data_IF_132377866853
#
_entry.id   IF_132377866853
#
_cell.length_a   1.000
_cell.length_b   1.000
_cell.length_c   1.000
_cell.angle_alpha   90.00
_cell.angle_beta   90.00
_cell.angle_gamma   90.00
#
_symmetry.space_group_name_H-M   'P 1'
#
loop_
_entity.id
_entity.type
_entity.pdbx_description
1 polymer ?
#
# COMPACT_ATOMS: atom_id res chain seq x y z
N UNK A 1 -24.45 6.51 15.34
CA UNK A 1 -23.55 5.56 15.27
C UNK A 1 -21.87 5.68 15.27
N UNK A 2 -20.70 5.27 16.71
CA UNK A 2 -19.39 5.36 16.19
C UNK A 2 -19.22 4.96 15.09
N UNK A 3 -17.91 6.08 13.79
CA UNK A 3 -17.17 5.15 12.66
C UNK A 3 -16.43 4.13 13.21
N UNK A 4 -16.37 2.89 12.54
CA UNK A 4 -15.40 2.03 12.81
C UNK A 4 -14.18 2.52 12.84
N UNK A 5 -13.47 2.38 13.76
CA UNK A 5 -11.69 2.95 14.16
C UNK A 5 -11.06 1.86 12.84
N UNK A 6 -10.57 2.68 11.71
CA UNK A 6 -9.97 1.93 11.37
C UNK A 6 -8.98 1.81 11.35
N UNK A 7 -8.10 0.13 11.52
CA UNK A 7 -7.01 0.15 12.27
C UNK A 7 -5.48 0.49 12.24
N UNK A 8 -5.39 1.09 10.82
CA UNK A 8 -4.92 2.22 10.41
C UNK A 8 -4.37 3.58 10.57
N UNK A 9 -3.52 3.75 11.38
CA UNK A 9 -3.21 5.38 11.67
C UNK A 9 -3.64 6.35 10.64
N UNK A 10 -4.20 7.11 10.79
CA UNK A 10 -4.37 8.01 9.19
C UNK A 10 -3.93 9.17 9.15
N UNK A 11 -2.64 8.98 8.24
CA UNK A 11 -1.78 10.31 8.03
C UNK A 11 -2.50 11.20 7.83
N UNK A 12 -1.40 12.23 8.37
CA UNK A 12 -2.03 13.78 8.31
C UNK A 12 -2.01 14.35 6.97
N UNK A 13 -1.09 13.78 6.33
CA UNK A 13 -0.81 14.35 4.59
C UNK A 13 -0.65 13.08 3.39
N UNK A 14 -0.95 13.05 2.45
CA UNK A 14 -0.67 12.60 1.30
C UNK A 14 0.80 11.53 1.69
N UNK A 15 0.34 10.04 1.14
CA UNK A 15 1.69 9.18 1.55
C UNK A 15 1.78 8.48 0.22
N UNK A 16 3.45 8.82 0.20
CA UNK A 16 3.44 8.04 -1.37
C UNK A 16 4.84 7.05 -1.02
N UNK A 17 5.02 5.82 -0.88
CA UNK A 17 6.03 5.16 -0.38
C UNK A 17 6.03 3.29 -1.25
N UNK A 18 6.89 2.60 -1.02
CA UNK A 18 7.42 1.52 -1.41
C UNK A 18 6.48 0.71 -0.31
N UNK A 19 5.61 -0.60 -0.73
CA UNK A 19 5.07 -1.66 -0.25
C UNK A 19 5.72 -2.79 -0.43
N UNK A 20 6.04 -3.52 0.55
CA UNK A 20 6.79 -4.86 0.30
C UNK A 20 5.11 -5.71 0.65
N UNK A 21 4.57 -6.34 -0.67
CA UNK A 21 3.81 -7.82 -0.06
C UNK A 21 4.35 -9.00 0.34
N UNK A 22 4.06 -9.55 1.41
CA UNK A 22 4.41 -10.61 2.33
C UNK A 22 3.88 -11.68 1.66
N UNK A 23 4.87 -12.61 1.09
CA UNK A 23 5.20 -14.03 0.68
C UNK A 23 3.55 -14.96 1.16
N UNK A 24 2.60 -15.72 0.76
CA UNK A 24 1.93 -16.42 1.01
C UNK A 24 0.53 -15.71 1.99
N UNK A 25 0.82 -14.44 1.73
CA UNK A 25 -0.24 -13.99 2.24
C UNK A 25 -1.78 -13.82 1.90
N UNK A 26 -2.80 -13.01 2.34
CA UNK A 26 -3.86 -13.43 1.64
C UNK A 26 -4.30 -12.40 0.19
N UNK A 27 -3.75 -11.27 0.25
CA UNK A 27 -3.48 -10.36 -1.19
C UNK A 27 -2.33 -11.13 -1.62
N UNK A 28 -1.20 -11.72 -1.34
CA UNK A 28 -0.46 -12.21 -1.96
C UNK A 28 -1.09 -13.43 -2.79
N UNK A 29 -2.02 -14.21 -2.28
CA UNK A 29 -2.57 -15.59 -2.88
C UNK A 29 -4.03 -15.08 -3.95
N UNK A 30 -4.64 -13.65 -3.56
CA UNK A 30 -5.32 -13.44 -4.44
C UNK A 30 -4.99 -12.84 -6.11
N UNK A 31 -3.55 -12.35 -6.11
CA UNK A 31 -3.13 -11.81 -6.90
C UNK A 31 -2.19 -13.26 -7.55
N UNK A 32 -2.38 -13.92 -7.27
CA UNK A 32 -1.52 -14.83 -7.40
C UNK A 32 0.58 -14.99 -7.58
N UNK A 33 0.71 -14.25 -6.63
CA UNK A 33 2.10 -13.93 -6.80
C UNK A 33 2.91 -14.77 -6.42
N UNK A 34 3.44 -15.25 -7.57
CA UNK A 34 4.43 -16.53 -7.58
C UNK A 34 5.98 -15.95 -7.18
N UNK A 35 6.03 -14.86 -7.11
CA UNK A 35 7.45 -14.05 -6.35
C UNK A 35 7.17 -13.06 -5.54
N UNK A 36 8.26 -12.69 -4.38
CA UNK A 36 8.22 -11.90 -3.29
C UNK A 36 7.91 -10.72 -4.22
N UNK A 37 6.92 -9.60 -4.38
CA UNK A 37 6.30 -8.96 -4.88
C UNK A 37 6.04 -7.32 -4.01
N UNK A 38 6.16 -5.92 -4.73
CA UNK A 38 6.15 -4.67 -4.13
C UNK A 38 5.56 -3.92 -4.87
N UNK A 39 5.21 -3.02 -4.39
CA UNK A 39 4.31 -1.98 -5.04
C UNK A 39 4.68 -0.52 -4.69
N UNK A 40 3.95 0.31 -5.44
CA UNK A 40 3.79 1.81 -5.10
C UNK A 40 2.71 1.96 -4.24
N UNK A 41 2.16 2.04 -2.52
CA UNK A 41 1.19 2.35 -1.98
C UNK A 41 1.02 4.32 -2.02
N UNK A 42 -0.24 4.64 -2.16
CA UNK A 42 -0.64 6.35 -2.59
C UNK A 42 -1.72 5.96 -1.53
N UNK A 43 -1.31 7.00 -0.31
CA UNK A 43 -2.60 7.08 0.81
C UNK A 43 -3.11 8.56 0.03
N UNK A 44 -4.36 8.78 -0.23
CA UNK A 44 -4.85 10.04 -0.82
C UNK A 44 -5.95 10.66 0.56
N UNK A 45 -5.20 11.67 1.27
CA UNK A 45 -6.09 12.23 2.47
C UNK A 45 -7.26 12.81 1.93
N UNK A 46 -7.58 13.57 0.79
CA UNK A 46 -8.52 14.32 0.19
C UNK A 46 -9.97 13.01 -0.25
N UNK A 47 -9.73 11.94 -0.42
CA UNK A 47 -10.65 11.10 -0.64
C UNK A 47 -10.45 9.87 0.38
N UNK A 48 -9.72 9.70 1.51
CA UNK A 48 -9.20 8.47 2.62
C UNK A 48 -8.96 7.42 2.07
N UNK A 49 -8.71 7.14 0.72
CA UNK A 49 -7.82 6.14 0.11
C UNK A 49 -6.95 5.17 -0.01
N UNK A 50 -6.79 4.56 0.51
CA UNK A 50 -5.30 3.03 0.75
C UNK A 50 -5.40 2.51 -0.47
N UNK A 51 -4.17 2.93 -1.52
CA UNK A 51 -4.03 2.35 -2.92
C UNK A 51 -2.98 1.38 -2.70
N UNK A 52 -2.50 0.38 -4.18
CA UNK A 52 -1.65 -0.33 -3.92
C UNK A 52 -1.13 -0.33 -5.54
N UNK A 53 -0.48 0.23 -5.79
CA UNK A 53 -0.22 0.16 -7.49
C UNK A 53 0.82 -0.72 -7.72
N UNK A 54 1.21 -1.81 -8.62
CA UNK A 54 2.02 -2.09 -9.06
C UNK A 54 2.57 -1.82 -10.94
N UNK A 55 3.69 -2.28 -10.99
CA UNK A 55 4.61 -1.83 -11.87
C UNK A 55 3.94 -2.56 -13.56
N UNK A 56 2.98 -3.39 -13.59
CA UNK A 56 1.83 -3.53 -14.20
C UNK A 56 1.33 -2.60 -14.93
N UNK A 57 0.76 -1.73 -13.96
CA UNK A 57 -0.19 -1.49 -13.93
C UNK A 57 -1.27 -1.65 -13.59
N UNK A 58 -1.63 -2.50 -13.19
CA UNK A 58 -2.70 -2.84 -11.80
C UNK A 58 -2.32 -2.28 -10.75
N UNK A 59 -4.13 -2.12 -9.85
CA UNK A 59 -3.98 -1.40 -8.52
C UNK A 59 -4.79 -1.91 -7.85
N UNK A 60 -4.61 -2.01 -6.63
CA UNK A 60 -5.47 -2.75 -5.07
C UNK A 60 -5.69 -1.40 -4.56
N UNK A 61 -7.22 -1.30 -4.15
CA UNK A 61 -7.73 -0.78 -2.99
C UNK A 61 -7.61 -2.00 -1.86
N UNK A 62 -6.64 -1.29 -0.96
CA UNK A 62 -6.04 -1.98 0.28
C UNK A 62 -7.92 -1.40 1.17
N UNK A 63 -8.12 -2.63 1.76
CA UNK A 63 -9.10 -2.77 3.08
C UNK A 63 -8.35 -2.78 4.03
N UNK A 64 -8.70 -2.45 5.54
CA UNK A 64 -7.76 -2.56 6.75
C UNK A 64 -7.47 -3.74 7.11
N UNK A 65 -8.34 -4.83 7.00
CA UNK A 65 -7.66 -6.36 6.84
C UNK A 65 -6.43 -6.43 6.03
N UNK A 66 -6.26 -5.95 4.98
CA UNK A 66 -4.79 -6.11 4.30
C UNK A 66 -3.82 -5.48 4.61
N UNK A 67 -3.95 -4.17 5.57
CA UNK A 67 -2.52 -3.64 5.50
C UNK A 67 -1.57 -4.80 6.59
N UNK A 68 -2.03 -5.95 7.03
CA UNK A 68 -1.20 -7.09 7.99
C UNK A 68 -0.29 -7.60 6.62
N UNK A 69 -0.90 -7.46 5.47
CA UNK A 69 -0.19 -8.35 4.50
C UNK A 69 1.00 -7.18 3.56
N UNK A 70 0.86 -6.46 4.14
CA UNK A 70 2.04 -5.50 3.40
C UNK A 70 2.70 -4.66 4.36
N UNK A 71 4.31 -4.54 3.76
CA UNK A 71 4.77 -3.62 4.87
C UNK A 71 5.22 -2.40 4.28
N UNK A 72 5.05 -1.13 4.85
CA UNK A 72 5.28 -0.22 4.32
C UNK A 72 6.55 0.62 4.92
N UNK A 73 7.37 0.69 3.55
CA UNK A 73 8.82 1.59 3.79
C UNK A 73 8.54 3.02 3.96
N UNK A 74 8.31 3.42 5.68
CA UNK A 74 7.61 5.02 5.20
C UNK A 74 9.09 6.00 5.26
N UNK A 75 10.09 5.36 6.07
CA UNK A 75 11.43 6.27 6.01
C UNK A 75 11.91 7.09 4.80
N UNK A 76 12.17 6.41 3.84
CA UNK A 76 12.38 6.64 2.66
C UNK A 76 11.72 6.14 1.28
N UNK A 77 10.73 6.05 1.32
CA UNK A 77 9.79 5.73 0.74
C UNK A 77 9.72 6.59 -0.15
N UNK A 78 9.23 8.27 -0.23
CA UNK A 78 8.72 9.11 -1.31
C UNK A 78 10.08 9.10 -2.14
N UNK A 79 11.35 9.51 -1.73
CA UNK A 79 12.08 9.69 -2.09
C UNK A 79 12.55 8.38 -3.15
N UNK A 80 12.75 6.74 -2.87
CA UNK A 80 12.78 6.31 -3.07
C UNK A 80 11.69 5.87 -4.68
N UNK A 81 10.56 6.39 -4.35
CA UNK A 81 9.68 6.34 -5.65
C UNK A 81 9.88 7.49 -6.56
N UNK A 82 10.18 8.51 -5.94
CA UNK A 82 10.84 9.63 -6.96
C UNK A 82 11.90 9.07 -7.60
N UNK A 83 13.15 8.52 -7.61
CA UNK A 83 13.96 7.86 -8.04
C UNK A 83 13.68 7.13 -9.58
N UNK A 84 12.44 5.77 -8.89
CA UNK A 84 11.63 5.08 -10.25
C UNK A 84 11.71 5.88 -11.75
N UNK A 85 11.25 7.12 -11.71
CA UNK A 85 10.76 8.16 -12.67
C UNK A 85 11.26 9.22 -13.37
N UNK A 86 12.49 9.56 -12.65
CA UNK A 86 13.47 10.14 -12.98
C UNK A 86 14.50 9.90 -14.21
#
# INVERSE_FOLDING_TARGET
MPKPKSPVERPAKDIECIALVKPGSALARHWNFIKPTFGIYEYRKAFDTHDLRFGDGSSQRLTPAQFRDVILLKDDGAELVGRLFD
#
